data_IF_741104303042
#
_entry.id   IF_741104303042
#
_cell.length_a   1.000
_cell.length_b   1.000
_cell.length_c   1.000
_cell.angle_alpha   90.00
_cell.angle_beta   90.00
_cell.angle_gamma   90.00
#
_symmetry.space_group_name_H-M   'P 1'
#
loop_
_entity.id
_entity.type
_entity.pdbx_description
1 polymer ?
#
# COMPACT_ATOMS: atom_id res chain seq x y z
N UNK A 1 -12.79 33.54 -49.76
CA UNK A 1 -11.06 32.78 -48.98
C UNK A 1 -10.94 33.57 -47.64
N UNK A 2 -10.36 32.37 -47.04
CA UNK A 2 -9.96 32.45 -45.65
C UNK A 2 -10.13 33.47 -44.78
N UNK A 3 -10.93 32.77 -43.05
CA UNK A 3 -9.82 31.65 -41.96
C UNK A 3 -9.21 32.89 -41.28
N UNK A 4 -9.74 33.08 -40.15
CA UNK A 4 -9.07 32.65 -38.48
C UNK A 4 -10.05 32.44 -37.70
N UNK A 5 -9.54 31.37 -36.55
CA UNK A 5 -10.30 31.20 -36.00
C UNK A 5 -9.41 31.63 -34.82
N UNK A 6 -10.34 32.42 -33.76
CA UNK A 6 -9.56 32.61 -32.36
C UNK A 6 -9.34 31.21 -31.10
N UNK A 7 -8.17 30.62 -31.32
CA UNK A 7 -7.94 29.53 -29.98
C UNK A 7 -8.16 30.23 -28.66
N UNK A 8 -8.67 30.41 -27.71
CA UNK A 8 -8.26 30.11 -26.05
C UNK A 8 -7.31 29.07 -25.89
N UNK A 9 -7.17 29.62 -24.61
CA UNK A 9 -5.71 28.66 -23.84
C UNK A 9 -6.32 27.64 -23.43
N UNK A 10 -6.12 26.56 -23.63
CA UNK A 10 -6.07 25.32 -23.45
C UNK A 10 -5.29 24.98 -21.83
N UNK A 11 -5.89 25.32 -20.44
CA UNK A 11 -5.88 24.39 -19.36
C UNK A 11 -5.34 23.10 -19.24
N UNK A 12 -4.28 22.39 -19.21
CA UNK A 12 -3.53 21.48 -19.30
C UNK A 12 -3.78 20.62 -17.37
N UNK A 13 -4.78 19.37 -17.76
CA UNK A 13 -5.07 18.64 -16.64
C UNK A 13 -3.65 17.99 -16.39
N UNK A 14 -3.67 17.68 -14.84
CA UNK A 14 -2.69 16.88 -14.11
C UNK A 14 -2.53 15.73 -15.33
N UNK A 15 -1.56 15.52 -15.53
CA UNK A 15 -0.87 14.20 -16.21
C UNK A 15 -0.83 13.10 -14.52
N UNK A 16 -1.78 12.22 -14.40
CA UNK A 16 -1.08 10.68 -13.46
C UNK A 16 -0.55 9.86 -14.22
N UNK A 17 0.12 9.52 -13.20
CA UNK A 17 1.83 8.24 -13.41
C UNK A 17 1.22 7.21 -14.04
N UNK A 18 0.96 7.11 -15.63
CA UNK A 18 0.79 6.04 -15.71
C UNK A 18 1.93 4.77 -16.05
N UNK A 19 2.37 4.56 -14.80
CA UNK A 19 3.43 3.55 -14.41
C UNK A 19 3.12 2.31 -14.79
N UNK A 20 4.24 1.43 -15.44
CA UNK A 20 3.54 -0.24 -15.51
C UNK A 20 3.62 -0.80 -14.02
N UNK A 21 4.33 -0.05 -12.94
CA UNK A 21 4.67 -1.04 -11.93
C UNK A 21 3.16 -1.18 -11.00
N UNK A 22 2.39 -0.31 -11.24
CA UNK A 22 1.46 -0.02 -10.08
C UNK A 22 0.57 -1.32 -10.06
N UNK A 23 0.57 -2.56 -11.14
CA UNK A 23 0.33 -3.70 -10.96
C UNK A 23 1.63 -5.21 -10.28
N UNK A 24 2.23 -4.68 -10.42
CA UNK A 24 2.74 -5.52 -9.00
C UNK A 24 3.53 -5.44 -7.62
N UNK A 25 2.85 -4.09 -7.10
CA UNK A 25 3.34 -3.49 -5.69
C UNK A 25 2.66 -4.49 -4.96
N UNK A 26 0.71 -5.08 -4.77
CA UNK A 26 0.18 -5.51 -3.94
C UNK A 26 0.68 -6.93 -3.65
N UNK A 27 1.12 -7.62 -4.56
CA UNK A 27 1.67 -9.06 -4.57
C UNK A 27 2.38 -9.45 -3.28
N UNK A 28 3.62 -8.43 -3.46
CA UNK A 28 4.90 -8.47 -2.62
C UNK A 28 4.85 -7.97 -0.35
N UNK A 29 3.88 -7.39 -0.47
CA UNK A 29 3.25 -6.70 0.83
C UNK A 29 2.37 -7.98 1.78
N UNK A 30 1.91 -8.79 0.34
CA UNK A 30 1.01 -9.90 1.06
C UNK A 30 2.28 -10.57 2.00
N UNK A 31 3.23 -10.94 1.67
CA UNK A 31 3.87 -12.22 2.28
C UNK A 31 4.59 -11.16 3.63
N UNK A 32 5.04 -10.22 3.49
CA UNK A 32 5.80 -9.76 4.37
C UNK A 32 5.42 -9.44 5.74
N UNK A 33 3.71 -9.35 5.73
CA UNK A 33 3.05 -8.38 7.18
C UNK A 33 2.66 -9.56 7.92
N UNK A 34 2.18 -10.83 7.25
CA UNK A 34 1.03 -11.69 7.22
C UNK A 34 1.56 -13.35 7.67
N UNK A 35 2.93 -13.43 7.35
CA UNK A 35 3.10 -14.46 7.84
C UNK A 35 3.00 -16.03 7.60
N UNK A 36 3.01 -15.99 6.45
CA UNK A 36 2.44 -17.75 5.31
C UNK A 36 3.03 -18.22 4.45
N UNK A 37 3.86 -19.18 4.63
CA UNK A 37 4.32 -19.74 3.42
C UNK A 37 3.09 -20.48 2.24
N UNK A 38 2.75 -19.76 1.14
CA UNK A 38 2.41 -20.82 0.34
C UNK A 38 3.15 -21.44 -0.62
N UNK A 39 2.97 -23.01 0.53
CA UNK A 39 3.81 -23.55 -0.29
C UNK A 39 3.64 -23.84 -2.01
N UNK A 40 4.67 -24.02 -3.08
CA UNK A 40 4.56 -24.26 -4.37
C UNK A 40 3.73 -25.32 -4.69
N UNK A 41 2.79 -25.53 -5.11
CA UNK A 41 1.95 -26.67 -5.68
C UNK A 41 2.48 -26.85 -6.41
N UNK A 42 3.75 -27.75 -6.48
CA UNK A 42 4.33 -28.40 -8.11
C UNK A 42 3.31 -29.42 -8.59
N UNK A 43 3.44 -29.60 -9.53
CA UNK A 43 2.29 -30.13 -10.82
C UNK A 43 3.05 -31.71 -10.70
N UNK A 44 2.33 -32.54 -10.10
CA UNK A 44 2.79 -33.87 -9.97
C UNK A 44 2.11 -34.40 -11.02
N UNK A 45 2.89 -34.92 -12.41
CA UNK A 45 2.46 -35.74 -13.34
C UNK A 45 1.11 -37.13 -12.64
N UNK A 46 0.39 -37.33 -13.42
CA UNK A 46 -0.56 -38.43 -13.12
C UNK A 46 -0.07 -39.55 -13.45
N UNK A 47 0.27 -40.12 -13.09
CA UNK A 47 0.48 -42.15 -13.07
C UNK A 47 -0.60 -42.60 -12.41
N UNK A 48 -1.13 -43.57 -13.05
CA UNK A 48 -2.73 -44.34 -12.97
C UNK A 48 -1.44 -45.83 -11.87
N UNK A 49 -2.66 -45.55 -11.15
CA UNK A 49 -2.25 -46.81 -9.83
C UNK A 49 -3.54 -47.80 -10.26
N UNK A 50 -2.94 -49.27 -10.45
CA UNK A 50 -3.96 -50.28 -10.84
C UNK A 50 -4.61 -50.55 -9.15
N UNK A 51 -5.81 -50.70 -9.67
CA UNK A 51 -6.86 -51.07 -8.08
C UNK A 51 -6.75 -52.44 -7.52
N UNK A 52 -6.93 -52.09 -6.22
CA UNK A 52 -6.38 -53.17 -5.14
C UNK A 52 -7.97 -53.96 -4.46
N UNK A 53 -7.67 -55.26 -4.30
CA UNK A 53 -9.25 -55.69 -3.55
C UNK A 53 -9.87 -55.19 -2.35
N UNK A 54 -10.98 -55.55 -2.43
CA UNK A 54 -11.90 -55.29 -1.41
C UNK A 54 -12.03 -56.16 -0.64
N UNK A 55 -11.19 -56.53 0.61
CA UNK A 55 -11.68 -57.41 1.43
C UNK A 55 -13.04 -57.17 2.59
N UNK A 56 -14.00 -57.60 3.26
CA UNK A 56 -14.60 -56.70 4.03
C UNK A 56 -14.71 -57.67 4.82
N UNK A 57 -13.47 -57.25 5.90
CA UNK A 57 -13.96 -57.13 7.67
C UNK A 57 -13.40 -56.45 7.83
N UNK A 58 -13.56 -55.13 8.59
CA UNK A 58 -13.38 -54.66 9.83
C UNK A 58 -14.82 -53.68 10.03
N UNK A 59 -15.89 -54.24 10.31
CA UNK A 59 -16.83 -53.72 10.93
C UNK A 59 -16.91 -54.12 12.02
N UNK A 60 -16.48 -53.82 13.12
CA UNK A 60 -16.47 -53.74 14.03
C UNK A 60 -15.50 -52.88 15.23
N UNK A 61 -15.98 -51.67 15.50
CA UNK A 61 -14.99 -50.89 16.51
C UNK A 61 -15.22 -48.86 16.29
N UNK A 62 -15.86 -48.87 15.35
CA UNK A 62 -16.50 -47.44 15.53
C UNK A 62 -17.51 -47.63 16.78
N UNK A 63 -16.95 -47.07 18.00
CA UNK A 63 -17.61 -46.93 19.37
C UNK A 63 -18.02 -45.40 18.47
N UNK A 64 -19.30 -45.55 19.35
CA UNK A 64 -20.37 -43.94 19.56
C UNK A 64 -19.47 -43.19 20.35
N UNK A 65 -17.96 -42.85 20.64
CA UNK A 65 -17.22 -42.54 21.40
C UNK A 65 -16.74 -41.35 20.91
N UNK A 66 -16.07 -41.65 19.46
CA UNK A 66 -15.63 -40.52 18.30
C UNK A 66 -16.73 -40.15 17.38
N UNK A 67 -17.71 -40.30 17.24
CA UNK A 67 -18.86 -39.28 16.78
C UNK A 67 -19.26 -38.20 18.26
N UNK A 68 -19.23 -38.42 19.59
CA UNK A 68 -19.43 -37.72 20.64
C UNK A 68 -18.11 -36.55 20.81
N UNK A 69 -17.24 -36.65 19.81
CA UNK A 69 -16.11 -35.43 19.72
C UNK A 69 -16.50 -34.75 18.74
N UNK A 70 -16.91 -34.92 17.91
CA UNK A 70 -17.80 -33.94 16.88
C UNK A 70 -18.68 -33.25 17.15
N UNK A 71 -19.35 -33.11 18.68
CA UNK A 71 -20.56 -32.69 18.88
C UNK A 71 -20.24 -31.22 19.54
N UNK A 72 -20.23 -30.12 19.72
CA UNK A 72 -20.14 -29.09 20.27
C UNK A 72 -18.74 -28.24 19.97
N UNK A 73 -18.52 -27.83 18.88
CA UNK A 73 -17.81 -26.71 18.14
C UNK A 73 -18.48 -25.58 18.59
N UNK A 74 -17.80 -24.94 19.86
CA UNK A 74 -18.37 -23.67 19.80
C UNK A 74 -18.76 -22.89 18.29
N UNK A 75 -20.02 -21.78 18.27
CA UNK A 75 -20.37 -20.91 17.05
C UNK A 75 -19.05 -20.29 16.73
N UNK A 76 -18.20 -19.59 17.10
CA UNK A 76 -17.06 -19.23 17.01
C UNK A 76 -16.04 -19.94 16.27
N UNK A 77 -15.28 -21.39 16.99
CA UNK A 77 -14.99 -22.13 16.59
C UNK A 77 -15.55 -22.60 15.00
N UNK A 78 -16.43 -23.40 14.76
CA UNK A 78 -17.37 -23.61 13.42
C UNK A 78 -16.91 -22.54 12.33
N UNK A 79 -17.27 -21.16 12.45
CA UNK A 79 -16.88 -20.32 11.87
C UNK A 79 -16.13 -19.98 11.09
N UNK A 80 -14.21 -19.87 12.75
CA UNK A 80 -13.46 -19.95 11.74
C UNK A 80 -12.62 -21.21 11.51
N UNK A 81 -13.24 -22.62 11.38
CA UNK A 81 -13.19 -23.58 10.50
C UNK A 81 -13.77 -23.44 8.91
N UNK A 82 -15.20 -22.63 8.91
CA UNK A 82 -15.44 -22.49 7.47
C UNK A 82 -14.71 -21.48 6.90
N UNK A 83 -14.17 -20.15 7.60
CA UNK A 83 -13.37 -19.41 6.92
C UNK A 83 -11.71 -20.11 6.67
N UNK A 84 -11.48 -20.78 6.97
CA UNK A 84 -10.07 -21.17 6.80
C UNK A 84 -10.72 -22.57 5.45
N UNK A 85 -11.69 -23.12 5.46
CA UNK A 85 -11.98 -23.63 4.15
C UNK A 85 -12.47 -23.19 3.14
N UNK A 86 -13.14 -21.78 3.35
CA UNK A 86 -13.27 -21.00 2.10
C UNK A 86 -11.86 -20.43 1.70
N UNK A 87 -10.70 -20.43 2.38
CA UNK A 87 -9.33 -19.84 2.27
C UNK A 87 -8.68 -20.63 1.47
N UNK A 88 -9.09 -21.93 1.29
CA UNK A 88 -8.59 -23.39 0.72
C UNK A 88 -8.87 -23.29 -0.45
N UNK A 89 -10.54 -22.24 -0.79
CA UNK A 89 -11.40 -22.67 -2.04
C UNK A 89 -11.31 -21.64 -2.83
N UNK A 90 -10.48 -20.55 -2.09
CA UNK A 90 -10.05 -19.39 -2.76
C UNK A 90 -11.59 -18.67 -2.80
N UNK A 91 -12.52 -18.68 -2.13
CA UNK A 91 -14.16 -17.94 -2.09
C UNK A 91 -13.99 -16.90 -0.96
N UNK A 92 -12.91 -15.92 -1.10
CA UNK A 92 -13.29 -14.88 -0.51
C UNK A 92 -14.16 -13.99 0.13
N UNK A 93 -15.59 -14.41 -0.76
CA UNK A 93 -16.64 -13.50 -0.51
C UNK A 93 -17.11 -13.77 0.71
N UNK A 94 -17.03 -15.40 0.44
CA UNK A 94 -18.07 -15.88 1.85
C UNK A 94 -17.20 -16.04 3.15
N UNK A 95 -15.85 -16.19 2.92
CA UNK A 95 -14.65 -15.98 4.05
C UNK A 95 -15.21 -14.50 4.84
N UNK A 96 -15.36 -13.51 4.25
CA UNK A 96 -15.49 -12.05 4.56
C UNK A 96 -16.93 -12.26 5.05
N UNK A 97 -17.92 -13.34 5.20
CA UNK A 97 -19.54 -13.17 5.59
C UNK A 97 -19.39 -14.15 6.71
N UNK A 98 -18.12 -14.87 7.11
CA UNK A 98 -18.12 -15.78 8.52
C UNK A 98 -16.87 -15.10 8.94
N UNK A 99 -16.28 -14.40 8.95
CA UNK A 99 -14.94 -13.47 10.06
C UNK A 99 -15.97 -12.49 10.27
N UNK A 100 -17.07 -12.04 9.70
CA UNK A 100 -17.70 -10.93 10.43
C UNK A 100 -18.48 -11.46 11.08
N UNK A 101 -18.86 -12.62 11.09
CA UNK A 101 -20.06 -12.95 12.17
C UNK A 101 -18.82 -13.75 13.53
N UNK A 102 -17.91 -13.84 12.88
CA UNK A 102 -16.70 -14.38 14.36
C UNK A 102 -16.23 -13.02 14.95
N UNK A 103 -16.16 -11.86 13.92
CA UNK A 103 -16.31 -10.23 14.94
C UNK A 103 -17.26 -9.95 15.84
N UNK A 104 -18.37 -9.88 15.33
CA UNK A 104 -20.27 -10.17 16.22
C UNK A 104 -20.09 -10.90 17.09
N UNK A 105 -19.64 -12.09 17.71
CA UNK A 105 -19.57 -12.76 18.36
C UNK A 105 -19.43 -12.07 19.93
N UNK A 106 -18.21 -10.76 19.36
CA UNK A 106 -18.10 -10.53 21.04
C UNK A 106 -16.64 -11.08 21.50
N UNK A 107 -15.65 -9.94 21.85
CA UNK A 107 -14.64 -10.63 22.74
C UNK A 107 -13.23 -10.20 21.40
N UNK A 108 -12.18 -9.78 22.13
CA UNK A 108 -10.86 -9.89 20.91
C UNK A 108 -10.77 -11.07 20.27
N UNK A 109 -10.43 -10.47 18.94
CA UNK A 109 -9.97 -11.59 17.75
C UNK A 109 -8.47 -12.30 18.35
N UNK A 110 -8.25 -13.52 18.38
CA UNK A 110 -7.23 -14.22 18.08
C UNK A 110 -5.96 -13.62 17.28
N UNK A 111 -4.66 -13.74 17.02
CA UNK A 111 -3.88 -13.63 15.74
C UNK A 111 -4.46 -14.00 14.84
N UNK A 112 -4.82 -15.48 14.97
CA UNK A 112 -4.79 -16.46 13.70
C UNK A 112 -6.49 -15.67 13.19
N UNK A 113 -7.34 -15.77 14.06
CA UNK A 113 -8.61 -14.60 13.39
C UNK A 113 -8.62 -13.36 12.84
N UNK A 114 -7.92 -12.48 13.32
CA UNK A 114 -7.38 -11.53 12.76
C UNK A 114 -6.97 -11.76 11.53
N UNK A 115 -5.30 -12.51 11.72
CA UNK A 115 -5.36 -12.59 10.09
C UNK A 115 -5.97 -13.22 8.97
N UNK A 116 -7.09 -14.30 9.32
CA UNK A 116 -7.60 -14.60 8.26
C UNK A 116 -9.10 -13.58 8.22
N UNK A 117 -9.35 -12.90 8.94
CA UNK A 117 -10.40 -11.80 8.29
C UNK A 117 -9.84 -10.16 7.45
N UNK A 118 -8.27 -10.57 7.85
CA UNK A 118 -7.68 -9.25 7.03
C UNK A 118 -7.38 -9.71 5.27
N UNK A 119 -7.08 -11.10 5.51
CA UNK A 119 -6.79 -12.00 4.51
C UNK A 119 -8.22 -12.17 3.59
N UNK A 120 -9.23 -12.42 4.63
CA UNK A 120 -10.43 -12.29 3.53
C UNK A 120 -10.62 -10.56 3.02
N UNK A 121 -11.06 -9.79 3.60
CA UNK A 121 -11.05 -8.59 3.14
C UNK A 121 -10.30 -7.76 2.27
N UNK A 122 -8.86 -8.46 2.02
CA UNK A 122 -7.93 -7.64 1.59
C UNK A 122 -7.95 -7.98 -0.22
N UNK A 123 -8.21 -10.09 -0.25
CA UNK A 123 -8.50 -10.74 -1.57
C UNK A 123 -9.61 -9.70 -2.32
N UNK A 124 -10.99 -9.56 -1.30
CA UNK A 124 -11.95 -9.49 -1.89
C UNK A 124 -11.75 -7.67 -2.48
N UNK A 125 -11.25 -6.97 -1.69
CA UNK A 125 -10.82 -5.63 -2.04
C UNK A 125 -9.94 -5.60 -3.59
N UNK A 126 -9.25 -6.22 -3.35
CA UNK A 126 -7.98 -6.28 -4.06
C UNK A 126 -8.13 -6.44 -5.46
N UNK A 127 -9.17 -7.30 -6.07
CA UNK A 127 -10.01 -7.68 -7.15
C UNK A 127 -10.45 -6.81 -7.75
N UNK A 128 -11.63 -6.13 -7.07
CA UNK A 128 -12.21 -5.23 -7.41
C UNK A 128 -11.78 -3.86 -7.32
N UNK A 129 -10.19 -3.12 -6.71
CA UNK A 129 -9.31 -2.48 -7.15
C UNK A 129 -8.92 -2.69 -8.33
N UNK A 130 -8.61 -3.65 -8.80
CA UNK A 130 -7.84 -4.31 -10.00
C UNK A 130 -8.67 -4.14 -11.22
N UNK A 131 -9.89 -4.40 -11.05
CA UNK A 131 -10.45 -4.10 -12.23
C UNK A 131 -11.31 -2.65 -12.23
N UNK A 132 -11.00 -2.03 -11.26
CA UNK A 132 -11.32 -0.50 -11.28
C UNK A 132 -10.30 -0.08 -11.98
N UNK A 133 -9.02 -0.30 -11.63
CA UNK A 133 -7.69 0.57 -12.12
C UNK A 133 -7.58 0.09 -14.03
N UNK A 134 -8.03 -1.16 -14.14
CA UNK A 134 -8.33 -1.54 -15.44
C UNK A 134 -9.64 -0.79 -16.84
N UNK A 135 -10.36 -0.73 -15.81
CA UNK A 135 -11.66 -0.06 -16.59
C UNK A 135 -11.30 1.24 -16.71
N UNK A 136 -10.63 1.85 -15.39
CA UNK A 136 -10.24 3.77 -15.53
C UNK A 136 -9.17 3.67 -16.58
N UNK A 137 -8.40 3.14 -16.72
CA UNK A 137 -7.48 3.12 -17.65
C UNK A 137 -8.18 2.95 -19.57
N UNK A 138 -8.64 1.90 -19.76
CA UNK A 138 -9.77 1.96 -20.66
C UNK A 138 -10.49 3.44 -20.83
N UNK A 139 -11.05 3.49 -20.07
CA UNK A 139 -11.85 4.81 -19.87
C UNK A 139 -10.99 5.99 -20.89
N UNK A 140 -9.66 6.33 -19.95
CA UNK A 140 -8.97 7.45 -20.42
C UNK A 140 -8.38 7.29 -22.01
N UNK A 141 -8.01 6.16 -22.33
CA UNK A 141 -7.46 5.89 -23.36
C UNK A 141 -9.27 5.86 -24.34
N UNK A 142 -10.12 5.56 -23.97
CA UNK A 142 -10.97 6.04 -25.30
C UNK A 142 -11.46 7.28 -25.27
N UNK A 143 -11.42 8.09 -24.06
CA UNK A 143 -11.54 9.52 -24.22
C UNK A 143 -10.49 10.05 -25.32
N UNK A 144 -9.40 9.56 -24.77
CA UNK A 144 -8.35 10.57 -25.86
C UNK A 144 -8.04 9.94 -27.46
N UNK A 145 -9.14 9.23 -27.84
CA UNK A 145 -9.29 9.08 -29.41
C UNK A 145 -10.67 9.82 -29.59
N UNK A 146 -11.26 10.92 -29.01
CA UNK A 146 -12.47 11.10 -29.49
C UNK A 146 -13.61 10.41 -29.45
N UNK A 147 -13.95 9.15 -29.63
CA UNK A 147 -14.62 7.95 -29.43
C UNK A 147 -15.76 8.18 -28.41
N UNK A 148 -16.82 9.13 -28.86
CA UNK A 148 -17.75 9.94 -27.63
C UNK A 148 -18.76 8.19 -27.67
N UNK A 149 -19.13 7.45 -28.40
CA UNK A 149 -19.98 6.11 -28.39
C UNK A 149 -19.63 5.31 -27.47
N UNK A 150 -18.56 4.66 -26.76
CA UNK A 150 -18.55 3.84 -25.99
C UNK A 150 -17.82 4.46 -24.67
N UNK A 151 -17.43 6.30 -24.76
CA UNK A 151 -17.09 6.34 -23.73
C UNK A 151 -18.00 6.08 -22.03
N UNK A 152 -18.94 6.67 -22.57
CA UNK A 152 -20.61 6.65 -21.65
C UNK A 152 -20.55 5.18 -20.99
N UNK A 153 -20.65 4.16 -21.53
CA UNK A 153 -21.06 2.64 -21.20
C UNK A 153 -19.68 2.62 -20.17
N UNK A 154 -18.61 2.74 -20.91
CA UNK A 154 -17.48 1.97 -19.61
C UNK A 154 -17.10 3.49 -18.55
N UNK A 155 -18.10 4.67 -18.52
CA UNK A 155 -17.89 5.29 -17.36
C UNK A 155 -19.16 4.58 -16.39
N UNK A 156 -20.11 4.36 -17.11
CA UNK A 156 -21.55 3.46 -16.18
C UNK A 156 -20.41 2.59 -15.21
N UNK A 157 -20.00 1.49 -16.29
CA UNK A 157 -19.44 0.14 -16.35
C UNK A 157 -18.07 0.54 -14.45
N UNK A 158 -17.58 1.63 -14.98
CA UNK A 158 -16.68 2.06 -13.78
C UNK A 158 -17.39 2.41 -12.64
N UNK A 159 -17.95 3.19 -12.60
CA UNK A 159 -18.81 3.76 -11.76
C UNK A 159 -19.61 2.46 -10.71
N UNK A 160 -20.01 1.76 -11.37
CA UNK A 160 -20.51 0.11 -10.68
C UNK A 160 -19.51 -0.50 -10.00
N UNK A 161 -18.23 -0.29 -10.59
CA UNK A 161 -17.16 -1.25 -10.10
C UNK A 161 -17.01 -0.41 -8.52
N UNK A 162 -16.74 0.95 -8.43
CA UNK A 162 -16.70 2.45 -7.86
C UNK A 162 -17.93 1.62 -6.49
N UNK A 163 -18.72 1.65 -6.87
CA UNK A 163 -20.15 1.33 -5.86
C UNK A 163 -20.01 -0.03 -5.10
N UNK A 164 -19.57 -1.28 -5.70
CA UNK A 164 -19.10 -2.14 -5.54
C UNK A 164 -18.09 -2.52 -4.24
N UNK A 165 -16.78 -1.44 -4.52
CA UNK A 165 -15.77 -0.91 -4.15
C UNK A 165 -16.02 -0.35 -2.18
N UNK A 166 -16.88 0.84 -2.68
CA UNK A 166 -17.22 1.35 -1.84
C UNK A 166 -17.78 0.83 -0.68
N UNK A 167 -19.05 0.10 -0.72
CA UNK A 167 -19.65 -0.86 -0.17
C UNK A 167 -18.66 -1.92 0.38
N UNK A 168 -17.77 -2.62 -0.47
CA UNK A 168 -16.83 -3.24 0.86
C UNK A 168 -15.87 -2.89 1.76
N UNK A 169 -15.28 -1.52 1.27
CA UNK A 169 -14.72 -0.98 1.96
C UNK A 169 -15.09 -0.32 3.38
N UNK A 170 -16.81 -0.10 3.42
CA UNK A 170 -17.73 0.51 4.09
C UNK A 170 -17.64 -0.58 5.50
N UNK A 171 -18.00 -1.93 4.71
CA UNK A 171 -18.20 -2.91 5.13
C UNK A 171 -17.31 -2.92 6.46
N UNK A 172 -16.22 -3.01 5.82
CA UNK A 172 -15.00 -3.56 7.07
C UNK A 172 -14.69 -2.60 8.05
N UNK A 173 -14.64 -1.30 7.46
CA UNK A 173 -15.05 0.13 8.11
C UNK A 173 -15.71 0.01 9.76
N UNK A 174 -17.01 -0.65 9.24
CA UNK A 174 -18.09 -0.55 10.30
C UNK A 174 -17.92 -1.88 11.17
N UNK A 175 -16.82 -2.84 10.73
CA UNK A 175 -17.16 -3.89 11.89
C UNK A 175 -15.48 -3.43 12.48
N UNK A 176 -14.85 -2.56 12.23
CA UNK A 176 -13.55 -2.33 12.22
C UNK A 176 -14.29 -1.42 14.03
N UNK A 177 -15.65 -0.23 13.70
CA UNK A 177 -15.53 0.83 13.92
C UNK A 177 -16.20 -0.12 15.72
N UNK A 178 -17.61 -0.72 14.99
CA UNK A 178 -17.94 -1.18 15.90
C UNK A 178 -17.96 -2.13 16.81
N UNK A 179 -16.66 -3.33 16.60
CA UNK A 179 -17.14 -4.70 16.70
C UNK A 179 -15.21 -5.03 17.44
N UNK A 180 -14.31 -4.31 16.77
CA UNK A 180 -13.09 -4.61 16.30
C UNK A 180 -11.79 -3.80 17.29
N UNK A 181 -12.20 -2.07 17.06
CA UNK A 181 -11.16 -1.13 17.54
C UNK A 181 -11.92 -1.26 19.32
N UNK A 182 -12.91 -1.27 19.54
CA UNK A 182 -13.43 -0.98 20.65
C UNK A 182 -13.09 -2.19 21.39
N UNK A 183 -13.00 -3.43 21.32
CA UNK A 183 -12.49 -4.70 21.49
C UNK A 183 -10.73 -5.17 21.79
N UNK A 184 -10.31 -4.13 21.17
CA UNK A 184 -8.61 -3.98 21.07
C UNK A 184 -8.00 -3.77 22.27
N UNK A 185 -7.57 -4.73 23.17
CA UNK A 185 -6.37 -4.98 24.44
C UNK A 185 -5.21 -4.52 24.28
N UNK A 186 -4.17 -5.10 23.46
CA UNK A 186 -2.49 -5.07 22.95
C UNK A 186 -2.48 -4.08 22.29
N UNK A 187 -1.39 -3.42 22.20
CA UNK A 187 -0.76 -2.44 20.95
C UNK A 187 -0.68 -3.25 19.76
N UNK A 188 -0.50 -4.61 19.87
CA UNK A 188 -0.62 -4.72 18.54
C UNK A 188 -2.07 -4.69 17.68
N UNK A 189 -3.43 -5.33 18.70
CA UNK A 189 -4.16 -5.16 18.00
C UNK A 189 -5.08 -3.78 17.91
N UNK A 190 -4.62 -2.91 18.77
CA UNK A 190 -4.88 -1.79 18.08
C UNK A 190 -4.34 -0.93 17.00
N UNK A 191 -3.26 -1.01 17.04
CA UNK A 191 -2.16 -0.68 15.35
C UNK A 191 -2.77 -1.80 14.61
N UNK A 192 -2.99 -3.03 14.48
CA UNK A 192 -3.05 -3.72 13.42
C UNK A 192 -4.73 -2.69 13.31
N UNK A 193 -5.55 -2.78 13.58
CA UNK A 193 -6.76 -2.21 13.53
C UNK A 193 -6.83 -0.89 12.92
N UNK A 194 -6.15 -0.21 13.22
CA UNK A 194 -6.00 1.12 13.30
C UNK A 194 -5.63 1.58 12.04
N UNK A 195 -4.16 0.89 11.67
CA UNK A 195 -3.60 0.39 10.45
C UNK A 195 -4.78 0.30 9.39
N UNK A 196 -5.83 -0.76 9.65
CA UNK A 196 -6.61 -1.17 8.54
C UNK A 196 -7.36 -0.44 8.49
N UNK A 197 -8.11 0.31 8.97
CA UNK A 197 -8.75 1.42 9.23
C UNK A 197 -8.14 2.87 8.25
N UNK A 198 -7.10 2.50 8.49
CA UNK A 198 -6.50 3.49 7.57
C UNK A 198 -6.21 2.95 6.11
N UNK A 199 -5.99 1.90 5.67
CA UNK A 199 -5.69 1.13 4.33
C UNK A 199 -7.36 1.62 3.88
N UNK A 200 -8.44 0.87 4.50
CA UNK A 200 -9.64 1.30 3.88
C UNK A 200 -10.12 2.82 3.41
N UNK A 201 -9.85 3.55 3.95
CA UNK A 201 -10.04 4.89 4.18
C UNK A 201 -9.10 5.32 2.76
N UNK A 202 -7.90 4.78 2.64
CA UNK A 202 -6.95 4.85 2.02
C UNK A 202 -7.44 4.49 0.34
N UNK A 203 -8.42 3.16 0.09
CA UNK A 203 -8.77 2.94 -0.95
C UNK A 203 -10.37 3.55 -1.45
N UNK A 204 -10.66 4.57 0.04
CA UNK A 204 -11.87 5.03 -0.63
C UNK A 204 -11.34 6.35 -1.32
N UNK A 205 -10.54 6.76 -0.90
CA UNK A 205 -9.68 8.39 -1.36
C UNK A 205 -9.00 7.79 -3.02
N UNK A 206 -8.74 6.94 -2.92
CA UNK A 206 -8.25 6.76 -4.41
C UNK A 206 -8.88 7.06 -5.79
N UNK A 207 -10.35 6.12 -5.66
CA UNK A 207 -11.44 6.54 -6.34
C UNK A 207 -12.28 7.17 -6.65
N UNK A 208 -12.54 8.37 -5.45
CA UNK A 208 -13.34 8.94 -4.77
C UNK A 208 -12.72 10.65 -5.77
N UNK A 209 -13.84 11.58 -5.77
CA UNK A 209 -13.69 12.70 -6.12
C UNK A 209 -14.48 13.81 -4.92
N UNK A 210 -13.68 15.39 -5.36
CA UNK A 210 -14.38 16.66 -4.71
C UNK A 210 -14.48 16.01 -3.30
N UNK A 211 -14.92 16.30 -2.52
CA UNK A 211 -15.30 16.33 -1.12
C UNK A 211 -15.40 15.42 -0.47
N UNK A 212 -15.72 14.15 -0.99
CA UNK A 212 -16.10 12.73 -0.74
C UNK A 212 -14.32 12.37 -0.55
N UNK A 213 -13.19 12.50 -1.89
CA UNK A 213 -11.66 12.35 -1.59
C UNK A 213 -11.49 12.98 -0.19
N UNK A 214 -11.63 14.23 -0.30
CA UNK A 214 -11.14 14.79 1.22
C UNK A 214 -11.38 14.45 2.61
N UNK A 215 -12.90 13.90 2.91
CA UNK A 215 -12.89 12.88 3.63
C UNK A 215 -12.64 12.13 4.10
N UNK A 216 -12.47 11.52 3.24
CA UNK A 216 -11.82 9.77 2.70
C UNK A 216 -10.31 10.16 3.42
N UNK A 217 -9.88 11.24 2.61
CA UNK A 217 -7.85 11.50 2.76
C UNK A 217 -7.64 11.37 4.53
N UNK A 218 -8.12 12.49 4.93
CA UNK A 218 -8.48 12.68 6.42
C UNK A 218 -8.38 11.57 7.17
N UNK A 219 -9.65 11.28 6.94
CA UNK A 219 -9.88 9.73 7.90
C UNK A 219 -8.80 8.59 7.87
N UNK A 220 -8.79 8.49 6.70
CA UNK A 220 -6.99 7.55 6.38
C UNK A 220 -5.85 8.22 7.21
N UNK A 221 -5.64 9.90 7.59
CA UNK A 221 -4.62 10.12 7.61
C UNK A 221 -4.69 10.07 9.17
N UNK A 222 -5.61 10.39 10.06
CA UNK A 222 -6.23 10.51 11.32
C UNK A 222 -5.80 8.97 11.66
N UNK A 223 -6.69 8.02 11.37
CA UNK A 223 -6.41 6.33 11.55
C UNK A 223 -5.12 6.03 11.11
N UNK A 224 -4.21 6.35 10.68
CA UNK A 224 -2.69 6.26 10.52
C UNK A 224 -1.76 6.55 11.57
N UNK A 225 -1.98 7.87 11.58
CA UNK A 225 -1.55 8.84 12.92
C UNK A 225 -1.68 8.09 14.20
N UNK A 226 -3.01 7.66 14.80
CA UNK A 226 -3.02 7.63 15.86
C UNK A 226 -2.49 5.42 15.86
N UNK A 227 -2.28 4.89 14.69
CA UNK A 227 -1.43 3.84 14.83
C UNK A 227 -0.40 4.04 14.75
N UNK A 228 0.31 5.14 14.56
CA UNK A 228 1.75 5.32 14.85
C UNK A 228 1.83 5.81 16.17
N UNK A 229 1.31 6.71 16.71
CA UNK A 229 1.17 7.07 18.01
C UNK A 229 1.28 5.44 19.06
N UNK A 230 0.55 4.78 18.93
CA UNK A 230 0.31 3.55 19.78
C UNK A 230 1.62 2.80 19.15
N UNK A 231 1.44 2.60 18.24
CA UNK A 231 2.90 1.42 17.99
C UNK A 231 4.39 2.00 18.54
N UNK A 232 4.48 3.56 18.30
CA UNK A 232 5.88 4.13 18.87
C UNK A 232 5.91 4.08 20.46
N UNK A 233 4.90 3.56 21.11
CA UNK A 233 4.82 3.46 22.35
C UNK A 233 4.81 1.94 23.03
N UNK A 234 3.74 1.18 22.21
CA UNK A 234 3.88 -0.36 22.38
C UNK A 234 4.94 -1.31 21.40
N UNK A 235 5.33 -1.12 20.68
CA UNK A 235 5.92 -1.84 19.54
C UNK A 235 7.43 -1.55 19.52
N UNK A 236 8.38 -2.37 19.06
CA UNK A 236 9.37 -1.96 18.61
C UNK A 236 9.85 -1.66 17.25
N UNK A 237 10.78 -1.02 16.90
CA UNK A 237 10.83 -0.60 15.63
C UNK A 237 11.24 -1.55 14.15
N UNK A 238 11.77 -2.71 15.21
CA UNK A 238 11.76 -3.98 14.27
C UNK A 238 10.67 -4.60 13.95
N UNK A 239 9.88 -4.07 14.94
CA UNK A 239 8.16 -5.00 14.70
C UNK A 239 7.39 -4.89 13.42
N UNK A 240 6.91 -6.51 13.11
CA UNK A 240 6.49 -6.52 11.64
C UNK A 240 5.13 -5.30 11.33
N UNK A 241 4.26 -5.33 12.47
CA UNK A 241 3.16 -4.42 12.51
C UNK A 241 3.49 -3.28 12.49
N UNK A 242 4.30 -2.76 13.19
CA UNK A 242 4.95 -1.07 12.90
C UNK A 242 5.66 -1.11 11.97
N UNK A 243 6.81 -1.57 11.64
CA UNK A 243 7.22 -1.56 9.73
C UNK A 243 6.35 -1.50 8.86
N UNK A 244 4.83 -2.67 8.73
CA UNK A 244 4.26 -2.68 7.58
C UNK A 244 3.28 -1.40 7.87
N UNK A 245 2.85 -0.70 9.51
CA UNK A 245 2.35 0.52 8.99
C UNK A 245 3.10 1.69 8.36
N UNK A 246 4.58 1.78 8.61
CA UNK A 246 4.73 2.87 8.25
C UNK A 246 5.04 2.85 6.69
N UNK A 247 5.34 1.49 5.55
CA UNK A 247 4.78 1.36 4.71
C UNK A 247 3.67 1.44 3.81
N UNK A 248 2.84 1.44 4.81
CA UNK A 248 1.29 1.95 4.22
C UNK A 248 0.78 3.11 4.57
N UNK A 249 1.62 3.58 5.41
CA UNK A 249 1.39 4.95 5.39
C UNK A 249 2.54 5.97 4.63
N UNK A 250 3.64 6.09 4.55
CA UNK A 250 4.69 6.55 3.43
C UNK A 250 3.69 6.33 1.72
N UNK A 251 3.75 5.25 1.73
CA UNK A 251 2.59 5.15 0.45
C UNK A 251 1.59 5.85 -0.01
N UNK A 252 1.03 6.61 1.66
CA UNK A 252 -0.08 6.97 1.39
C UNK A 252 -0.11 8.80 1.50
N UNK A 253 0.93 9.25 1.88
CA UNK A 253 1.66 10.46 1.90
C UNK A 253 1.96 10.59 0.51
N UNK A 254 2.42 9.51 -0.38
CA UNK A 254 3.21 9.69 -1.55
C UNK A 254 1.81 9.79 -2.09
N UNK A 255 1.02 8.63 -2.88
CA UNK A 255 -0.08 8.17 -3.50
C UNK A 255 -1.09 9.11 -3.20
N UNK A 256 -1.68 9.69 -2.17
CA UNK A 256 -3.01 10.27 -2.14
C UNK A 256 -2.90 11.53 -1.34
N UNK A 257 -1.96 11.85 -0.80
CA UNK A 257 -1.28 13.37 -0.26
C UNK A 257 -0.66 14.07 -1.41
N UNK A 258 0.06 13.88 -2.20
CA UNK A 258 1.33 13.93 -3.19
C UNK A 258 2.06 14.73 -2.23
N UNK A 259 2.62 14.60 -1.27
CA UNK A 259 3.64 14.60 -0.44
C UNK A 259 5.18 13.54 -0.53
N UNK A 260 5.50 13.57 -1.88
CA UNK A 260 6.72 12.36 -2.02
C UNK A 260 7.73 12.70 -0.82
N UNK A 261 8.50 14.15 -0.28
CA UNK A 261 8.72 14.18 0.44
C UNK A 261 9.19 13.40 2.01
N UNK A 262 7.97 13.37 2.33
CA UNK A 262 7.22 13.60 3.59
C UNK A 262 6.85 11.99 3.45
N UNK A 263 7.01 11.15 2.22
CA UNK A 263 6.77 9.49 2.49
C UNK A 263 7.86 9.37 2.36
N UNK A 264 8.78 9.69 1.74
CA UNK A 264 10.35 9.28 1.48
C UNK A 264 10.99 9.01 3.07
N UNK A 265 10.93 10.66 3.88
CA UNK A 265 11.43 10.96 4.77
C UNK A 265 10.74 9.80 5.82
N UNK A 266 9.66 9.22 6.03
CA UNK A 266 8.73 8.72 7.01
C UNK A 266 9.46 6.89 6.59
N UNK A 267 9.66 6.50 5.39
CA UNK A 267 9.97 5.28 5.02
C UNK A 267 11.74 5.39 5.48
N UNK A 268 12.01 6.30 5.14
CA UNK A 268 13.43 6.86 5.20
C UNK A 268 13.85 5.97 6.74
N UNK A 269 13.50 6.88 8.02
CA UNK A 269 13.27 6.90 8.88
C UNK A 269 13.10 5.81 9.72
N UNK A 270 12.06 4.94 9.12
CA UNK A 270 11.38 3.72 9.60
C UNK A 270 12.72 2.39 9.52
N UNK A 271 13.10 2.58 7.89
CA UNK A 271 14.13 1.89 7.59
C UNK A 271 15.47 1.74 8.53
N UNK A 272 15.93 3.35 9.04
CA UNK A 272 17.26 3.74 9.38
C UNK A 272 16.85 3.03 11.29
N UNK A 273 15.76 3.36 11.93
CA UNK A 273 15.12 2.90 13.11
C UNK A 273 15.40 1.49 13.20
N UNK A 274 14.63 0.57 12.31
CA UNK A 274 15.05 -0.84 12.48
C UNK A 274 16.19 -1.58 12.15
N UNK A 275 16.92 -0.88 11.26
CA UNK A 275 18.33 -1.09 11.27
C UNK A 275 19.46 -1.22 12.12
N UNK A 276 18.95 -0.55 12.82
CA UNK A 276 19.86 -0.25 14.44
C UNK A 276 19.70 -1.42 15.37
N UNK A 277 18.51 -2.19 15.46
CA UNK A 277 17.94 -3.05 16.46
C UNK A 277 18.00 -4.12 15.73
N UNK A 278 18.00 -4.53 14.40
CA UNK A 278 18.40 -5.49 13.34
C UNK A 278 19.03 -6.65 14.58
N UNK A 279 19.74 -6.96 14.70
CA UNK A 279 20.73 -7.91 15.02
C UNK A 279 20.50 -8.68 17.08
N UNK A 280 19.41 -7.49 16.92
CA UNK A 280 18.95 -8.39 18.38
C UNK A 280 17.60 -9.43 18.06
N UNK A 281 17.54 -9.28 16.88
CA UNK A 281 16.12 -10.17 16.55
C UNK A 281 16.67 -11.84 16.38
N UNK A 282 15.26 -12.66 16.69
CA UNK A 282 15.16 -14.32 16.52
C UNK A 282 15.47 -14.36 15.29
N UNK A 283 15.63 -15.69 14.32
CA UNK A 283 15.94 -16.21 12.87
C UNK A 283 14.67 -15.63 12.62
N UNK A 284 13.18 -16.46 12.87
CA UNK A 284 11.94 -15.98 12.72
C UNK A 284 11.71 -14.69 12.67
N UNK A 285 11.97 -13.54 13.82
CA UNK A 285 11.95 -12.47 13.73
C UNK A 285 12.23 -11.65 12.63
N UNK A 286 13.36 -12.05 12.08
CA UNK A 286 14.13 -11.14 11.33
C UNK A 286 13.92 -11.48 9.84
N UNK A 287 13.19 -12.60 9.46
CA UNK A 287 12.86 -13.18 8.42
C UNK A 287 11.67 -12.00 7.58
N UNK A 288 10.92 -11.89 9.17
CA UNK A 288 9.61 -10.99 8.57
C UNK A 288 9.72 -10.00 8.64
N UNK A 289 10.70 -9.35 9.50
CA UNK A 289 10.73 -7.79 9.30
C UNK A 289 11.42 -7.28 8.39
N UNK A 290 13.15 -8.27 7.74
CA UNK A 290 13.73 -7.85 6.75
C UNK A 290 13.03 -8.00 5.23
N UNK A 291 11.76 -8.89 5.34
CA UNK A 291 11.40 -8.67 3.84
C UNK A 291 10.24 -7.50 3.84
N UNK A 292 9.93 -6.22 4.89
CA UNK A 292 9.17 -5.71 4.97
C UNK A 292 10.16 -4.45 4.76
N UNK A 293 11.37 -4.48 5.35
CA UNK A 293 12.28 -3.71 5.15
C UNK A 293 13.09 -3.28 3.67
N UNK A 294 12.80 -4.58 2.84
CA UNK A 294 13.14 -4.39 2.02
C UNK A 294 12.43 -4.16 0.73
N UNK A 295 10.48 -3.93 1.40
CA UNK A 295 9.60 -2.99 0.20
C UNK A 295 9.88 -1.65 0.34
N UNK A 296 9.82 -1.26 1.92
CA UNK A 296 10.16 0.12 2.44
C UNK A 296 11.55 0.68 1.45
N UNK A 297 12.96 -0.11 1.08
CA UNK A 297 13.77 0.17 0.55
C UNK A 297 13.77 0.35 -1.09
N UNK A 298 12.60 -0.63 -1.54
CA UNK A 298 12.08 -0.90 -3.21
C UNK A 298 11.21 0.36 -3.43
N UNK A 299 10.62 1.14 -2.41
CA UNK A 299 9.76 2.20 -2.73
C UNK A 299 10.21 3.19 -3.08
N UNK A 300 11.82 3.39 -2.27
CA UNK A 300 12.79 4.52 -1.50
C UNK A 300 13.23 4.73 -2.71
N UNK A 301 13.95 3.18 -3.31
CA UNK A 301 14.62 3.55 -4.64
C UNK A 301 14.00 3.67 -5.92
N UNK A 302 12.37 3.62 -5.55
CA UNK A 302 12.00 4.12 -6.72
C UNK A 302 11.05 5.40 -6.72
N UNK A 303 11.16 6.16 -5.91
CA UNK A 303 10.36 7.32 -5.46
C UNK A 303 11.79 8.31 -5.94
N UNK A 304 13.04 8.06 -5.63
CA UNK A 304 14.03 8.35 -5.58
C UNK A 304 14.89 9.09 -6.93
N UNK A 305 14.49 7.33 -8.05
CA UNK A 305 14.84 7.65 -9.20
C UNK A 305 13.65 8.60 -10.59
N UNK A 306 12.09 8.48 -9.86
CA UNK A 306 11.91 9.26 -10.78
C UNK A 306 11.84 10.83 -10.41
N UNK A 307 12.92 11.38 -9.50
CA UNK A 307 13.06 12.65 -9.17
C UNK A 307 14.21 12.93 -9.99
N UNK A 308 15.32 11.91 -10.31
CA UNK A 308 16.65 12.29 -11.23
C UNK A 308 16.35 12.30 -12.37
N UNK A 309 15.38 11.73 -12.95
CA UNK A 309 14.39 11.77 -14.77
C UNK A 309 13.83 12.88 -14.94
N UNK A 310 13.67 14.20 -13.84
CA UNK A 310 12.65 15.33 -14.21
C UNK A 310 13.42 16.36 -13.81
N UNK A 311 15.37 15.97 -13.34
CA UNK A 311 16.20 17.12 -13.08
C UNK A 311 16.95 17.72 -14.14
N UNK A 312 17.04 16.64 -15.26
CA UNK A 312 18.24 16.84 -16.43
C UNK A 312 17.62 17.42 -17.40
N UNK A 313 16.38 18.16 -17.18
CA UNK A 313 16.09 18.65 -18.93
C UNK A 313 15.71 20.04 -18.64
N UNK A 314 16.91 20.79 -17.70
CA UNK A 314 17.02 22.00 -17.21
C UNK A 314 18.38 22.60 -17.03
N UNK A 315 19.57 22.49 -17.70
CA UNK A 315 20.60 23.13 -17.47
C UNK A 315 20.51 24.10 -18.70
N UNK A 316 20.74 25.39 -18.47
CA UNK A 316 20.93 26.41 -19.45
C UNK A 316 22.13 26.28 -20.36
N UNK A 317 22.29 26.27 -21.90
CA UNK A 317 23.36 25.97 -22.51
C UNK A 317 23.77 27.67 -22.25
N UNK A 318 24.93 28.46 -21.50
CA UNK A 318 25.58 29.06 -21.84
C UNK A 318 26.86 29.07 -23.07
N UNK A 319 25.92 29.62 -23.86
CA UNK A 319 27.02 29.71 -24.99
C UNK A 319 28.03 30.93 -24.81
N UNK A 320 29.42 30.48 -25.13
CA UNK A 320 30.35 31.02 -25.29
C UNK A 320 30.30 32.20 -26.61
N UNK A 321 30.81 33.22 -26.38
CA UNK A 321 31.64 34.25 -27.76
C UNK A 321 33.25 34.43 -26.68
N UNK A 322 34.00 33.90 -28.09
CA UNK A 322 35.04 34.19 -28.25
C UNK A 322 35.49 35.84 -29.00
N UNK A 323 36.49 36.39 -27.87
CA UNK A 323 37.90 37.04 -27.94
C UNK A 323 38.24 38.51 -29.16
N UNK A 324 38.08 39.59 -28.50
CA UNK A 324 39.40 40.60 -28.50
C UNK A 324 39.54 41.69 -30.05
N UNK A 325 40.25 42.18 -30.20
CA UNK A 325 41.43 43.32 -29.13
C UNK A 325 41.55 44.86 -29.59
N UNK A 326 42.21 45.69 -28.82
CA UNK A 326 43.02 46.62 -28.65
C UNK A 326 42.48 47.65 -28.63
N UNK A 327 42.84 49.50 -28.40
CA UNK A 327 43.86 49.84 -27.85
C UNK A 327 43.94 51.21 -26.93
N UNK A 328 44.87 51.78 -26.70
CA UNK A 328 45.01 53.43 -26.06
C UNK A 328 44.54 53.85 -25.41
N UNK A 329 44.95 54.77 -24.13
CA UNK A 329 45.42 56.11 -24.20
C UNK A 329 44.75 56.88 -23.49
N UNK A 330 44.48 58.28 -22.63
CA UNK A 330 45.41 58.72 -21.69
C UNK A 330 45.04 59.60 -20.71
N UNK A 331 45.63 59.55 -19.44
CA UNK A 331 46.01 60.89 -18.73
C UNK A 331 44.82 61.56 -17.87
N UNK A 332 45.05 62.47 -16.17
CA UNK A 332 46.06 62.86 -15.94
C UNK A 332 45.72 62.79 -14.77
N UNK A 333 47.41 62.50 -13.49
CA UNK A 333 47.82 63.46 -12.36
C UNK A 333 46.21 63.56 -11.09
N UNK A 334 46.57 63.54 -10.02
CA UNK A 334 47.46 64.48 -8.88
C UNK A 334 47.92 63.33 -7.61
N UNK A 335 48.76 63.78 -7.38
CA UNK A 335 49.97 63.25 -6.16
C UNK A 335 50.21 64.53 -5.32
N UNK A 336 50.92 64.47 -3.85
CA UNK A 336 50.82 63.37 -2.85
C UNK A 336 51.24 63.86 -1.70
N UNK A 337 50.81 63.54 -0.66
CA UNK A 337 52.04 63.71 0.49
C UNK A 337 52.56 62.36 1.63
N UNK A 338 53.42 61.71 1.64
CA UNK A 338 54.62 61.92 2.35
C UNK A 338 54.04 61.93 3.72
N UNK A 339 54.87 60.95 4.64
CA UNK A 339 57.01 60.46 4.64
C UNK A 339 56.78 59.58 5.66
N UNK A 340 57.43 58.45 5.64
CA UNK A 340 58.53 58.09 5.66
C UNK A 340 59.04 57.83 7.74
N UNK A 341 59.43 56.75 8.36
CA UNK A 341 60.77 56.34 8.96
C UNK A 341 60.58 55.28 9.23
N UNK A 342 61.63 54.27 9.17
CA UNK A 342 62.13 53.38 10.17
C UNK A 342 63.60 53.74 10.46
N UNK A 343 64.04 52.59 11.26
CA UNK A 343 64.16 51.62 11.73
C UNK A 343 65.05 52.16 13.53
N UNK A 344 64.99 50.57 13.91
CA UNK A 344 65.84 50.36 15.09
C UNK A 344 65.56 50.84 16.59
N UNK A 345 65.80 49.75 16.91
CA UNK A 345 66.17 48.63 18.22
C UNK A 345 65.78 47.55 18.63
#
# INVERSE_FOLDING_TARGET
MASEVSLSPLLHPPRTPSSPFCRYFPRLVSTAIFGTPSLPVAGAARRALPPLPLHPHLLDGISCWNLANVLFLSQRESKTFLARLCEQAERYDEMVTYMKEVAKLGGELTVDERNLLSVAYKNVVGTRRASWRIISSIEQKEESKGSDKHVGTIRDYRQKIETELEKVCQDVLDVLDDSLIPNAATGESKVFYHKMKGDYHRYLAEFASGEKRKVAATAAHEAYKSATDVAQTELTPTHPIRLGLALNFSVFYYEILNSPDRACHLAKQAFDDAIAELDSLSEESYRDSTLIMQLLRDNLTLWTSSDTAEGEAAAPAEAAKEEKPAEEAEKKEEAPAAAAAAPES
#
